data_IF_014957545756
#
_entry.id   IF_014957545756
#
_cell.length_a   1.000
_cell.length_b   1.000
_cell.length_c   1.000
_cell.angle_alpha   90.00
_cell.angle_beta   90.00
_cell.angle_gamma   90.00
#
_symmetry.space_group_name_H-M   'P 1'
#
loop_
_entity.id
_entity.type
_entity.pdbx_description
1 polymer ?
#
# COMPACT_ATOMS: atom_id res chain seq x y z
N UNK A 1 -89.66 -49.49 55.51
CA UNK A 1 -88.18 -48.80 55.70
C UNK A 1 -87.72 -49.15 54.29
N UNK A 2 -87.12 -47.89 53.33
CA UNK A 2 -86.62 -48.34 52.29
C UNK A 2 -84.76 -48.57 52.39
N UNK A 3 -84.82 -49.72 52.09
CA UNK A 3 -83.31 -50.44 52.23
C UNK A 3 -82.40 -49.36 51.13
N UNK A 4 -81.87 -48.25 50.89
CA UNK A 4 -81.05 -48.13 50.31
C UNK A 4 -79.80 -48.49 49.67
N UNK A 5 -80.01 -48.77 48.39
CA UNK A 5 -79.19 -49.75 47.77
C UNK A 5 -78.02 -49.31 47.62
N UNK A 6 -76.80 -49.59 48.73
CA UNK A 6 -75.21 -48.77 48.97
C UNK A 6 -74.60 -49.36 47.95
N UNK A 7 -74.83 -50.58 47.29
CA UNK A 7 -73.82 -51.40 46.24
C UNK A 7 -73.71 -50.49 44.82
N UNK A 8 -75.26 -49.96 44.62
CA UNK A 8 -75.10 -48.94 43.74
C UNK A 8 -74.42 -48.10 43.55
N UNK A 9 -74.25 -46.99 44.66
CA UNK A 9 -73.50 -45.50 45.06
C UNK A 9 -72.04 -45.85 44.80
N UNK A 10 -71.72 -47.18 45.37
CA UNK A 10 -70.26 -47.69 45.19
C UNK A 10 -69.90 -47.25 43.98
N UNK A 11 -70.21 -48.78 42.95
CA UNK A 11 -69.57 -48.47 41.66
C UNK A 11 -69.99 -47.34 40.88
N UNK A 12 -70.98 -46.97 41.02
CA UNK A 12 -71.16 -45.23 40.40
C UNK A 12 -69.77 -44.64 40.84
N UNK A 13 -69.37 -44.22 42.02
CA UNK A 13 -68.18 -43.73 42.24
C UNK A 13 -67.38 -44.52 42.36
N UNK A 14 -66.45 -45.74 41.92
CA UNK A 14 -65.60 -46.71 40.73
C UNK A 14 -65.54 -46.29 40.02
N UNK A 15 -66.60 -46.33 39.25
CA UNK A 15 -66.70 -45.88 37.96
C UNK A 15 -66.19 -44.35 37.71
N UNK A 16 -66.39 -43.43 38.17
CA UNK A 16 -65.94 -42.01 38.01
C UNK A 16 -64.34 -42.05 38.50
N UNK A 17 -63.80 -42.42 39.42
CA UNK A 17 -62.13 -42.20 39.60
C UNK A 17 -61.87 -43.13 39.12
N UNK A 18 -62.19 -44.32 37.92
CA UNK A 18 -61.56 -45.24 37.26
C UNK A 18 -61.04 -43.96 35.80
N UNK A 19 -62.37 -43.68 35.16
CA UNK A 19 -62.26 -42.38 34.27
C UNK A 19 -61.88 -40.88 34.88
N UNK A 20 -61.45 -40.21 35.67
CA UNK A 20 -60.42 -39.34 35.89
C UNK A 20 -59.34 -39.60 36.15
N UNK A 21 -59.09 -41.64 36.74
CA UNK A 21 -57.24 -41.93 36.75
C UNK A 21 -57.19 -41.66 34.98
N UNK A 22 -57.94 -42.55 34.44
CA UNK A 22 -57.72 -42.93 32.63
C UNK A 22 -57.17 -41.49 31.74
N UNK A 23 -58.30 -40.20 32.31
CA UNK A 23 -58.24 -39.06 31.99
C UNK A 23 -56.87 -38.52 32.51
N UNK A 24 -56.25 -38.52 33.86
CA UNK A 24 -55.36 -37.99 34.40
C UNK A 24 -53.85 -38.66 34.17
N UNK A 25 -53.53 -40.23 33.52
CA UNK A 25 -52.98 -40.78 33.18
C UNK A 25 -53.11 -40.20 31.83
N UNK A 26 -53.83 -40.20 30.44
CA UNK A 26 -53.64 -39.56 29.41
C UNK A 26 -53.21 -38.07 29.42
N UNK A 27 -52.92 -37.03 30.22
CA UNK A 27 -52.69 -35.57 30.48
C UNK A 27 -51.48 -36.04 30.76
N UNK A 28 -51.15 -36.95 31.95
CA UNK A 28 -49.11 -37.48 31.85
C UNK A 28 -48.78 -37.59 30.32
N UNK A 29 -49.38 -38.21 30.25
CA UNK A 29 -49.09 -39.32 28.52
C UNK A 29 -48.59 -38.31 27.83
N UNK A 30 -49.76 -37.21 27.10
CA UNK A 30 -49.51 -36.12 26.48
C UNK A 30 -48.90 -35.52 26.95
N UNK A 31 -48.62 -35.06 27.93
CA UNK A 31 -47.43 -34.06 28.48
C UNK A 31 -46.47 -34.27 28.58
N UNK A 32 -45.78 -35.44 28.43
CA UNK A 32 -44.36 -36.40 28.36
C UNK A 32 -44.11 -36.19 26.93
N UNK A 33 -45.22 -36.61 25.96
CA UNK A 33 -45.10 -36.54 24.74
C UNK A 33 -44.42 -35.06 24.00
N UNK A 34 -45.45 -33.82 24.28
CA UNK A 34 -44.96 -32.39 24.35
C UNK A 34 -43.71 -32.35 25.11
N UNK A 35 -42.80 -32.32 25.98
CA UNK A 35 -41.82 -32.67 26.44
C UNK A 35 -40.40 -33.31 25.55
N UNK A 36 -40.81 -34.47 25.32
CA UNK A 36 -39.85 -35.20 24.50
C UNK A 36 -39.41 -34.48 23.08
N UNK A 37 -41.08 -33.98 22.55
CA UNK A 37 -40.32 -33.37 21.29
C UNK A 37 -40.09 -32.16 20.93
N UNK A 38 -39.80 -31.41 22.45
CA UNK A 38 -39.19 -30.08 22.60
C UNK A 38 -37.38 -30.34 22.73
N UNK A 39 -37.29 -31.47 24.07
CA UNK A 39 -35.99 -32.39 24.21
C UNK A 39 -35.09 -32.74 22.46
N UNK A 40 -36.08 -33.02 21.19
CA UNK A 40 -35.33 -34.21 20.25
C UNK A 40 -35.71 -32.37 19.21
N UNK A 41 -36.24 -31.35 19.32
CA UNK A 41 -36.22 -30.34 18.53
C UNK A 41 -34.57 -29.61 18.77
N UNK A 42 -34.49 -29.14 20.20
CA UNK A 42 -33.62 -28.56 20.80
C UNK A 42 -32.21 -29.48 20.79
N UNK A 43 -32.33 -30.50 21.20
CA UNK A 43 -30.96 -31.92 20.48
C UNK A 43 -30.33 -31.74 18.76
N UNK A 44 -31.66 -31.44 17.97
CA UNK A 44 -31.51 -31.35 16.77
C UNK A 44 -30.88 -29.85 16.09
N UNK A 45 -31.26 -28.71 16.96
CA UNK A 45 -30.57 -27.49 16.68
C UNK A 45 -29.66 -27.66 17.09
N UNK A 46 -29.49 -27.84 18.41
CA UNK A 46 -27.43 -27.94 18.42
C UNK A 46 -26.69 -28.70 17.75
N UNK A 47 -27.07 -30.02 17.26
CA UNK A 47 -26.42 -31.03 16.31
C UNK A 47 -26.18 -29.88 14.89
N UNK A 48 -26.79 -29.36 14.48
CA UNK A 48 -26.82 -28.64 13.23
C UNK A 48 -26.00 -27.46 13.52
N UNK A 49 -26.29 -26.96 14.33
CA UNK A 49 -25.12 -25.84 15.37
C UNK A 49 -23.60 -26.34 15.28
N UNK A 50 -23.77 -27.44 16.22
CA UNK A 50 -22.23 -27.94 15.89
C UNK A 50 -21.35 -28.43 14.62
N UNK A 51 -22.11 -28.71 13.64
CA UNK A 51 -21.80 -29.03 12.40
C UNK A 51 -21.55 -27.54 11.21
N UNK A 52 -22.61 -26.82 12.11
CA UNK A 52 -21.88 -25.75 11.29
C UNK A 52 -20.93 -24.96 12.00
N UNK A 53 -20.47 -25.31 12.82
CA UNK A 53 -19.40 -24.78 13.73
C UNK A 53 -18.02 -25.26 12.97
N UNK A 54 -17.97 -26.53 13.13
CA UNK A 54 -16.91 -27.31 12.63
C UNK A 54 -16.63 -27.21 10.92
N UNK A 55 -17.71 -27.10 9.89
CA UNK A 55 -17.51 -26.23 8.64
C UNK A 55 -16.32 -25.02 8.57
N UNK A 56 -17.30 -24.29 10.08
CA UNK A 56 -16.55 -22.78 9.95
C UNK A 56 -15.00 -23.16 10.57
N UNK A 57 -14.84 -24.11 11.01
CA UNK A 57 -13.44 -24.19 12.25
C UNK A 57 -12.26 -24.60 10.72
N UNK A 58 -12.92 -25.57 9.92
CA UNK A 58 -12.18 -26.41 8.99
C UNK A 58 -11.77 -25.38 7.91
N UNK A 59 -13.19 -24.04 7.64
CA UNK A 59 -12.52 -22.84 6.39
C UNK A 59 -11.63 -21.92 6.87
N UNK A 60 -11.44 -22.12 8.41
CA UNK A 60 -10.67 -21.04 9.11
C UNK A 60 -9.26 -22.03 9.16
N UNK A 61 -9.32 -23.65 9.13
CA UNK A 61 -8.22 -23.98 9.21
C UNK A 61 -7.07 -24.00 7.89
N UNK A 62 -8.28 -23.42 6.83
CA UNK A 62 -7.79 -23.69 5.21
C UNK A 62 -7.39 -21.95 4.62
N UNK A 63 -8.13 -21.37 5.35
CA UNK A 63 -7.72 -20.09 5.28
C UNK A 63 -6.22 -19.53 5.95
N UNK A 64 -6.19 -19.47 6.97
CA UNK A 64 -4.93 -19.44 8.08
C UNK A 64 -3.48 -19.49 7.52
N UNK A 65 -3.59 -20.58 6.30
CA UNK A 65 -2.10 -21.03 5.85
C UNK A 65 -2.08 -19.93 4.78
N UNK A 66 -3.17 -19.46 4.23
CA UNK A 66 -2.93 -18.48 2.96
C UNK A 66 -2.67 -16.77 3.77
N UNK A 67 -3.60 -17.11 4.78
CA UNK A 67 -3.41 -15.60 5.60
C UNK A 67 -1.61 -15.49 5.75
N UNK A 68 -1.25 -16.46 6.59
CA UNK A 68 0.41 -16.58 7.08
C UNK A 68 1.19 -16.60 5.72
N UNK A 69 0.84 -17.13 4.67
CA UNK A 69 1.25 -16.91 3.42
C UNK A 69 1.71 -15.79 2.22
N UNK A 70 0.35 -14.64 2.89
CA UNK A 70 0.37 -13.49 2.29
C UNK A 70 1.24 -12.81 3.05
N UNK A 71 1.33 -12.85 4.39
CA UNK A 71 1.96 -12.07 5.21
C UNK A 71 3.94 -12.36 5.01
N UNK A 72 4.27 -13.63 4.63
CA UNK A 72 5.17 -13.77 4.66
C UNK A 72 5.48 -12.86 3.28
N UNK A 73 5.05 -12.95 2.24
CA UNK A 73 5.27 -12.28 1.01
C UNK A 73 4.83 -10.63 1.08
N UNK A 74 4.66 -10.22 2.01
CA UNK A 74 4.23 -8.77 2.24
C UNK A 74 5.61 -8.64 2.88
N UNK A 75 6.06 -9.46 4.01
CA UNK A 75 7.29 -8.81 4.43
C UNK A 75 7.87 -8.90 3.21
N UNK A 76 8.33 -10.25 2.37
CA UNK A 76 9.44 -9.79 1.08
C UNK A 76 9.05 -9.28 0.46
N UNK A 77 8.21 -8.73 -0.11
CA UNK A 77 8.11 -7.51 -0.66
C UNK A 77 8.82 -5.98 0.11
N UNK A 78 8.21 -5.61 1.59
CA UNK A 78 8.77 -4.47 2.13
C UNK A 78 9.89 -4.94 2.30
N UNK A 79 10.50 -5.89 2.37
CA UNK A 79 12.45 -6.04 2.20
C UNK A 79 13.14 -5.53 0.71
N UNK A 80 12.34 -5.93 -0.34
CA UNK A 80 12.93 -5.88 -1.36
C UNK A 80 12.53 -4.23 -2.01
N UNK A 81 11.16 -4.01 -1.82
CA UNK A 81 11.30 -2.73 -1.87
C UNK A 81 12.40 -1.20 -2.00
N UNK A 82 13.56 -1.96 -1.12
CA UNK A 82 14.82 -0.47 -1.05
C UNK A 82 15.75 -1.15 -1.61
N UNK A 83 15.83 -2.03 -2.31
CA UNK A 83 16.83 -2.46 -3.39
C UNK A 83 15.83 -2.13 -4.79
N UNK A 84 14.73 -2.60 -4.93
CA UNK A 84 14.32 -2.28 -5.64
C UNK A 84 14.73 -0.45 -6.24
N UNK A 85 14.28 0.58 -4.83
CA UNK A 85 14.18 1.56 -5.48
C UNK A 85 15.48 2.01 -5.33
N UNK A 86 17.14 1.70 -4.88
CA UNK A 86 18.15 1.67 -5.15
C UNK A 86 18.41 1.32 -7.07
N UNK A 87 18.35 0.15 -7.10
CA UNK A 87 18.50 0.57 -8.56
C UNK A 87 17.57 0.77 -9.80
N UNK A 88 16.31 1.30 -9.57
CA UNK A 88 16.10 2.40 -10.26
C UNK A 88 16.47 4.00 -10.19
N UNK A 89 16.56 3.95 -9.00
CA UNK A 89 17.87 5.60 -8.59
C UNK A 89 19.48 5.58 -9.93
N UNK A 90 19.68 3.94 -9.58
CA UNK A 90 21.34 4.29 -10.04
C UNK A 90 21.03 3.89 -11.58
N UNK A 91 19.94 3.09 -12.31
CA UNK A 91 19.41 3.17 -13.62
C UNK A 91 19.54 4.68 -13.88
N UNK A 92 18.47 5.48 -13.34
CA UNK A 92 18.14 6.84 -13.30
C UNK A 92 19.08 7.87 -14.16
N UNK A 93 19.79 7.40 -12.61
CA UNK A 93 22.01 7.88 -13.01
C UNK A 93 22.02 7.73 -14.01
N UNK A 94 22.07 6.59 -14.53
CA UNK A 94 22.76 5.92 -15.24
C UNK A 94 22.64 6.39 -17.08
N UNK A 95 21.15 6.64 -17.13
CA UNK A 95 20.78 6.99 -18.17
C UNK A 95 20.94 7.72 -18.21
N UNK A 96 20.75 8.57 -17.43
CA UNK A 96 21.34 10.69 -17.21
C UNK A 96 22.56 10.85 -17.93
N UNK A 97 23.57 10.03 -17.43
CA UNK A 97 25.08 9.88 -17.98
C UNK A 97 25.20 9.75 -18.93
N UNK A 98 24.35 8.48 -20.08
CA UNK A 98 24.06 8.40 -21.45
C UNK A 98 23.97 9.38 -21.68
N UNK A 99 22.33 9.88 -21.52
CA UNK A 99 22.59 11.01 -22.37
C UNK A 99 23.57 12.29 -22.81
N UNK A 100 23.63 12.57 -21.35
CA UNK A 100 24.89 13.67 -21.68
C UNK A 100 26.01 13.69 -21.89
N UNK A 101 26.38 12.16 -22.24
CA UNK A 101 27.40 12.01 -22.61
C UNK A 101 27.11 12.06 -24.49
N UNK A 102 26.40 11.32 -24.48
CA UNK A 102 25.28 11.47 -26.20
C UNK A 102 25.86 13.20 -26.21
N UNK A 103 25.00 13.93 -25.43
CA UNK A 103 25.13 15.72 -26.02
C UNK A 103 26.63 15.79 -26.14
N UNK A 104 27.44 15.88 -24.92
CA UNK A 104 28.99 16.11 -25.25
C UNK A 104 29.46 16.04 -26.57
N UNK A 105 29.71 14.51 -27.01
CA UNK A 105 30.11 13.92 -28.07
C UNK A 105 29.24 14.64 -29.34
N UNK A 106 27.88 14.86 -29.45
CA UNK A 106 27.38 16.14 -30.71
C UNK A 106 27.84 17.30 -30.57
N UNK A 107 28.84 17.77 -28.96
CA UNK A 107 28.87 19.51 -28.98
C UNK A 107 30.32 18.99 -29.41
N UNK A 108 30.78 18.12 -29.61
CA UNK A 108 32.48 18.01 -30.11
C UNK A 108 32.96 17.46 -31.23
N UNK A 109 33.13 18.80 -32.19
CA UNK A 109 33.83 18.38 -33.24
C UNK A 109 34.66 17.20 -33.61
N UNK A 110 33.79 15.93 -33.94
CA UNK A 110 34.74 15.12 -34.15
C UNK A 110 34.64 14.66 -35.95
N UNK A 111 35.84 14.29 -36.42
CA UNK A 111 37.08 13.97 -35.84
C UNK A 111 37.85 15.36 -36.18
N UNK A 112 38.59 16.15 -35.00
CA UNK A 112 39.89 16.18 -35.45
C UNK A 112 40.43 17.69 -34.95
N UNK A 113 39.74 18.41 -34.47
CA UNK A 113 40.43 20.02 -33.85
C UNK A 113 40.31 20.02 -31.70
N UNK A 114 39.46 19.24 -31.06
CA UNK A 114 39.11 19.35 -30.16
C UNK A 114 39.12 17.67 -29.25
N UNK A 115 39.59 17.76 -27.97
CA UNK A 115 39.87 16.34 -27.70
C UNK A 115 39.03 16.95 -26.28
N UNK A 116 38.64 16.03 -24.84
CA UNK A 116 38.23 16.41 -23.76
C UNK A 116 39.21 15.32 -23.07
N UNK A 117 39.77 15.68 -21.95
CA UNK A 117 40.60 15.15 -21.37
C UNK A 117 40.19 14.97 -19.67
N UNK A 118 39.09 15.53 -19.57
CA UNK A 118 38.97 15.72 -18.01
C UNK A 118 37.23 15.97 -18.29
N UNK A 119 36.70 15.76 -17.55
CA UNK A 119 34.97 16.18 -17.08
C UNK A 119 34.63 15.37 -15.42
N UNK A 120 34.37 16.55 -14.93
CA UNK A 120 33.89 16.57 -13.64
C UNK A 120 32.72 17.89 -13.42
N UNK A 121 31.78 16.80 -12.38
CA UNK A 121 30.64 16.86 -12.64
C UNK A 121 30.70 17.47 -11.13
N UNK A 122 30.13 18.64 -10.65
CA UNK A 122 29.76 18.93 -9.20
C UNK A 122 28.26 19.27 -9.10
N UNK A 123 27.28 19.06 -8.49
CA UNK A 123 26.03 19.08 -7.72
C UNK A 123 26.25 20.35 -6.61
N UNK A 124 25.93 21.63 -6.93
CA UNK A 124 25.85 22.57 -5.72
C UNK A 124 24.68 21.81 -4.70
N UNK A 125 25.55 21.59 -3.78
CA UNK A 125 24.99 21.04 -2.10
C UNK A 125 25.21 19.92 -1.85
N UNK A 126 25.51 19.10 -2.90
CA UNK A 126 26.27 17.47 -2.60
C UNK A 126 27.12 17.27 -1.50
N UNK A 127 26.74 17.49 -0.14
CA UNK A 127 28.18 16.94 0.70
C UNK A 127 27.86 14.98 -0.24
N UNK A 128 28.67 14.83 0.16
CA UNK A 128 28.71 12.74 -0.14
C UNK A 128 27.87 12.15 0.61
N UNK A 129 26.08 11.98 0.15
CA UNK A 129 25.19 11.52 0.79
C UNK A 129 23.98 11.57 0.50
N UNK A 130 23.96 12.85 -0.05
CA UNK A 130 22.39 13.67 0.27
C UNK A 130 21.68 13.45 -1.35
N UNK A 131 20.51 13.09 -1.49
CA UNK A 131 19.94 12.89 -2.37
C UNK A 131 20.16 13.87 -2.99
N UNK A 132 20.14 13.87 -5.05
CA UNK A 132 20.02 15.08 -5.44
C UNK A 132 18.66 15.33 -5.73
N UNK A 133 17.93 17.23 -5.54
CA UNK A 133 16.93 17.29 -5.52
C UNK A 133 16.68 17.60 -7.10
N UNK A 134 15.47 17.07 -7.26
CA UNK A 134 14.66 17.86 -9.02
C UNK A 134 14.84 19.43 -8.59
N UNK A 135 15.70 19.88 -9.82
CA UNK A 135 15.83 21.46 -9.80
C UNK A 135 16.79 22.20 -9.75
N UNK A 136 18.07 20.83 -8.86
CA UNK A 136 19.23 21.68 -8.20
C UNK A 136 20.38 21.83 -9.99
N UNK A 137 20.77 23.10 -9.74
CA UNK A 137 21.86 23.38 -10.84
C UNK A 137 22.86 22.97 -10.25
N UNK A 138 23.74 22.02 -11.38
CA UNK A 138 24.56 21.67 -11.43
C UNK A 138 26.06 21.80 -11.90
N UNK A 139 27.18 22.05 -11.69
CA UNK A 139 27.99 22.67 -12.69
C UNK A 139 29.14 21.62 -13.17
N UNK A 140 29.44 21.50 -14.49
CA UNK A 140 30.09 20.89 -15.19
C UNK A 140 31.20 21.43 -15.82
N UNK A 141 32.52 20.97 -14.96
CA UNK A 141 33.79 21.32 -15.30
C UNK A 141 34.47 20.24 -16.55
N UNK A 142 34.68 21.04 -17.71
CA UNK A 142 35.03 20.13 -18.79
C UNK A 142 36.48 20.93 -18.61
N UNK A 143 37.81 19.69 -19.46
CA UNK A 143 38.83 20.02 -19.54
C UNK A 143 39.46 19.50 -20.76
N UNK A 144 40.16 19.80 -21.87
CA UNK A 144 40.19 19.26 -22.69
C UNK A 144 41.58 19.99 -23.38
N UNK A 145 42.40 19.33 -24.93
CA UNK A 145 43.13 19.98 -25.77
C UNK A 145 42.16 20.32 -27.26
N UNK A 146 42.67 21.78 -27.51
CA UNK A 146 42.15 21.79 -28.61
C UNK A 146 43.76 22.76 -29.97
N UNK A 147 43.26 22.50 -30.84
CA UNK A 147 44.18 23.13 -32.14
C UNK A 147 43.89 24.40 -32.19
N UNK A 148 43.23 25.26 -32.07
CA UNK A 148 43.01 26.29 -31.72
C UNK A 148 41.59 27.23 -31.34
N UNK A 149 42.00 28.54 -31.38
CA UNK A 149 40.44 29.10 -30.27
C UNK A 149 39.83 29.13 -31.09
N UNK A 150 39.67 28.90 -32.40
CA UNK A 150 38.49 29.28 -33.23
C UNK A 150 37.66 27.77 -32.79
N UNK A 151 38.54 26.73 -32.83
CA UNK A 151 37.76 25.20 -32.11
C UNK A 151 37.07 25.41 -30.64
N UNK A 152 38.19 25.79 -30.23
CA UNK A 152 37.29 25.96 -28.69
C UNK A 152 36.15 26.79 -28.59
N UNK A 153 35.94 27.62 -28.92
CA UNK A 153 34.37 28.77 -29.11
C UNK A 153 33.70 28.11 -30.17
N UNK A 154 33.85 27.26 -31.37
CA UNK A 154 33.05 26.17 -31.75
C UNK A 154 32.02 25.26 -30.91
N UNK A 155 33.27 24.63 -30.26
CA UNK A 155 32.35 23.49 -29.27
C UNK A 155 31.71 24.46 -28.28
N UNK A 156 31.87 25.87 -27.40
CA UNK A 156 31.58 25.91 -26.94
C UNK A 156 29.94 26.85 -26.99
N UNK A 157 29.74 27.05 -28.41
CA UNK A 157 28.85 27.64 -29.23
C UNK A 157 27.38 26.47 -29.28
N UNK A 158 28.10 25.37 -29.48
CA UNK A 158 27.71 23.94 -29.94
C UNK A 158 26.87 23.73 -27.93
N UNK A 159 27.87 23.44 -26.84
CA UNK A 159 27.25 23.22 -26.03
C UNK A 159 26.07 24.03 -25.60
N UNK A 160 26.31 25.96 -25.83
CA UNK A 160 25.42 26.18 -25.58
C UNK A 160 24.37 26.08 -26.27
N UNK A 161 24.18 25.51 -27.44
CA UNK A 161 22.78 24.99 -27.83
C UNK A 161 22.13 24.29 -27.41
N UNK A 162 22.66 23.51 -26.66
CA UNK A 162 21.94 22.54 -25.88
C UNK A 162 20.66 22.29 -24.55
N UNK A 163 19.83 22.06 -24.62
CA UNK A 163 18.44 22.52 -23.89
C UNK A 163 18.62 22.46 -22.63
N UNK A 164 19.88 21.18 -22.13
CA UNK A 164 20.12 21.46 -20.48
C UNK A 164 21.50 22.00 -19.94
N UNK A 165 22.25 22.61 -21.32
CA UNK A 165 23.44 23.17 -20.20
C UNK A 165 23.08 24.98 -20.49
N UNK A 166 23.70 25.75 -19.69
CA UNK A 166 23.42 26.58 -19.14
C UNK A 166 24.69 27.40 -18.85
N UNK A 167 24.93 29.05 -19.39
CA UNK A 167 25.98 30.03 -18.63
C UNK A 167 27.39 28.85 -19.38
N UNK A 168 27.36 28.43 -20.43
CA UNK A 168 29.11 28.15 -20.49
C UNK A 168 29.68 29.02 -21.12
N UNK A 169 30.74 28.76 -20.20
CA UNK A 169 31.68 29.76 -19.45
C UNK A 169 33.30 29.15 -20.16
N UNK A 170 34.41 30.14 -20.47
CA UNK A 170 35.77 29.48 -20.72
C UNK A 170 36.38 29.98 -19.43
N UNK A 171 36.74 29.01 -18.25
CA UNK A 171 37.74 29.26 -17.19
C UNK A 171 39.23 29.78 -17.93
N UNK A 172 39.81 29.28 -18.64
CA UNK A 172 41.47 29.19 -18.46
C UNK A 172 41.65 28.02 -20.14
N UNK A 173 41.99 29.48 -21.04
CA UNK A 173 42.91 28.93 -22.29
C UNK A 173 44.27 29.05 -22.24
N UNK A 174 45.15 27.89 -22.46
CA UNK A 174 46.65 28.39 -22.58
C UNK A 174 47.31 27.47 -23.61
N UNK A 175 47.89 28.38 -23.99
CA UNK A 175 48.77 27.91 -25.40
C UNK A 175 50.15 26.79 -24.80
N UNK A 176 50.35 25.71 -25.17
CA UNK A 176 51.45 24.58 -24.73
C UNK A 176 52.28 25.10 -25.53
N UNK A 177 53.52 25.30 -24.57
CA UNK A 177 54.72 25.23 -25.46
C UNK A 177 55.40 24.51 -26.41
N UNK A 178 54.85 23.44 -26.25
CA UNK A 178 55.66 22.58 -27.28
C UNK A 178 54.60 21.15 -27.42
N UNK A 179 53.46 21.44 -27.78
CA UNK A 179 52.25 21.06 -28.75
C UNK A 179 51.61 21.44 -29.47
N UNK A 180 52.17 23.06 -30.53
CA UNK A 180 50.67 23.55 -31.05
C UNK A 180 49.44 23.39 -30.66
N UNK A 181 49.23 22.90 -29.08
CA UNK A 181 47.96 23.12 -28.50
C UNK A 181 47.38 23.83 -27.56
N UNK A 182 46.39 23.78 -27.38
CA UNK A 182 45.56 25.13 -26.08
C UNK A 182 45.09 24.15 -25.31
N UNK A 183 45.99 24.20 -24.16
CA UNK A 183 45.11 23.54 -22.85
C UNK A 183 43.77 24.40 -22.21
N UNK A 184 42.65 23.78 -22.33
CA UNK A 184 41.48 24.94 -22.12
C UNK A 184 40.67 24.22 -20.58
N UNK A 185 39.97 25.15 -20.76
CA UNK A 185 39.38 24.60 -19.10
C UNK A 185 37.57 25.12 -18.91
N UNK A 186 36.23 24.79 -19.41
CA UNK A 186 35.41 25.53 -19.67
C UNK A 186 34.51 24.53 -18.22
N UNK A 187 33.61 25.71 -18.30
CA UNK A 187 32.04 25.18 -16.84
C UNK A 187 31.14 25.63 -17.70
N UNK A 188 30.25 24.49 -17.79
CA UNK A 188 28.64 24.64 -17.71
C UNK A 188 27.69 24.47 -16.96
N UNK A 189 26.79 25.12 -16.76
CA UNK A 189 25.49 24.82 -15.75
C UNK A 189 24.75 23.57 -16.01
N UNK A 190 24.06 23.01 -16.04
CA UNK A 190 23.15 22.07 -16.49
C UNK A 190 21.90 21.88 -15.08
N UNK A 191 20.52 22.07 -15.95
CA UNK A 191 19.43 22.32 -15.07
C UNK A 191 19.39 20.53 -15.01
N UNK A 192 18.85 20.12 -13.79
CA UNK A 192 18.42 18.89 -13.55
C UNK A 192 16.59 19.42 -13.80
N UNK A 193 16.30 18.51 -15.04
CA UNK A 193 14.99 18.87 -14.94
C UNK A 193 14.21 18.01 -13.93
N UNK A 194 12.90 18.54 -13.64
CA UNK A 194 12.26 18.19 -12.76
C UNK A 194 11.58 17.20 -13.17
N UNK A 195 11.76 15.60 -12.78
CA UNK A 195 10.82 14.63 -13.36
C UNK A 195 9.59 15.38 -12.87
N UNK A 196 8.85 14.65 -14.32
CA UNK A 196 7.26 14.98 -14.31
C UNK A 196 6.48 14.00 -13.56
N UNK A 197 7.39 12.42 -13.16
CA UNK A 197 7.26 11.37 -12.27
C UNK A 197 7.03 11.54 -11.44
N UNK A 198 7.79 12.47 -10.52
CA UNK A 198 8.10 13.12 -8.67
C UNK A 198 6.33 13.43 -8.30
N UNK A 199 6.57 14.81 -9.66
CA UNK A 199 5.26 15.48 -8.91
C UNK A 199 4.46 14.33 -9.42
N UNK A 200 3.59 13.71 -10.11
CA UNK A 200 2.67 12.87 -9.89
C UNK A 200 2.97 11.82 -9.03
N UNK A 201 3.86 11.20 -8.63
CA UNK A 201 4.07 10.50 -7.40
C UNK A 201 4.04 11.39 -6.32
N UNK A 202 4.32 12.01 -6.08
CA UNK A 202 4.05 13.46 -4.84
C UNK A 202 2.50 13.80 -4.36
N UNK A 203 2.28 13.49 -5.45
CA UNK A 203 0.74 13.77 -5.77
C UNK A 203 -0.32 12.91 -5.55
N UNK A 204 0.18 11.35 -6.01
CA UNK A 204 -0.62 10.28 -5.64
C UNK A 204 -0.31 10.13 -4.44
N UNK A 205 0.64 10.20 -3.36
CA UNK A 205 1.07 9.85 -2.12
C UNK A 205 0.08 10.63 -1.38
N UNK A 206 0.34 12.05 -1.68
CA UNK A 206 -0.69 13.22 -0.77
C UNK A 206 -2.25 12.80 -0.86
N UNK A 207 -2.40 12.37 -2.02
CA UNK A 207 -4.13 12.07 -2.37
C UNK A 207 -4.31 10.41 -1.62
N UNK A 208 -3.41 9.62 -1.40
CA UNK A 208 -3.50 8.42 -0.99
C UNK A 208 -3.54 8.59 0.54
N UNK A 209 -2.59 9.80 1.33
CA UNK A 209 -2.65 9.72 2.23
C UNK A 209 -3.74 10.38 2.74
N UNK A 210 -4.44 11.35 2.16
CA UNK A 210 -5.59 12.26 2.26
C UNK A 210 -7.23 11.12 2.55
N UNK A 211 -6.87 10.13 1.28
CA UNK A 211 -7.82 8.96 1.54
C UNK A 211 -7.89 8.27 2.86
N UNK A 212 -6.94 7.80 3.11
CA UNK A 212 -6.64 7.02 4.07
C UNK A 212 -6.79 7.96 5.44
N UNK A 213 -6.58 9.13 5.63
CA UNK A 213 -7.03 9.87 6.61
C UNK A 213 -8.42 10.22 6.62
N UNK A 214 -8.96 10.26 5.82
CA UNK A 214 -10.90 10.88 5.96
C UNK A 214 -11.51 9.27 6.47
N UNK A 215 -11.03 7.88 5.36
CA UNK A 215 -11.56 6.93 5.92
C UNK A 215 -11.41 6.48 7.25
N UNK A 216 -10.36 6.79 7.87
CA UNK A 216 -9.83 6.26 9.46
C UNK A 216 -10.72 7.16 10.35
N UNK A 217 -11.25 8.14 10.08
CA UNK A 217 -11.83 9.73 10.75
C UNK A 217 -13.09 9.32 10.48
N UNK A 218 -13.73 9.03 9.56
CA UNK A 218 -15.05 8.31 8.93
C UNK A 218 -15.41 6.62 9.84
N UNK A 219 -14.51 5.85 9.83
CA UNK A 219 -14.30 4.37 10.59
C UNK A 219 -14.63 5.02 11.98
N UNK A 220 -14.14 5.87 12.63
CA UNK A 220 -14.23 6.09 14.20
C UNK A 220 -14.97 7.18 14.48
N UNK A 221 -15.67 7.98 13.49
CA UNK A 221 -16.63 8.36 13.39
C UNK A 221 -18.51 7.68 13.44
N UNK A 222 -18.20 6.34 12.65
CA UNK A 222 -19.13 5.50 12.61
C UNK A 222 -19.50 5.02 13.97
N UNK A 223 -18.66 4.30 14.38
CA UNK A 223 -18.18 3.46 15.66
C UNK A 223 -18.84 4.37 17.08
N UNK A 224 -18.94 5.52 16.74
CA UNK A 224 -19.25 6.50 17.92
C UNK A 224 -20.39 6.48 18.42
N UNK A 225 -21.66 6.84 17.18
CA UNK A 225 -22.89 6.70 16.97
C UNK A 225 -23.89 5.82 17.27
N UNK A 226 -23.24 4.67 17.17
CA UNK A 226 -23.98 3.69 17.78
C UNK A 226 -24.18 2.98 19.00
N UNK A 227 -24.76 3.86 19.98
CA UNK A 227 -24.98 3.67 21.33
C UNK A 227 -25.43 4.72 22.11
N UNK A 228 -26.77 5.51 21.83
CA UNK A 228 -27.53 5.87 22.64
C UNK A 228 -29.06 5.57 22.18
N UNK A 229 -29.19 4.25 22.43
CA UNK A 229 -30.59 4.35 23.30
C UNK A 229 -31.28 4.66 23.91
N UNK A 230 -32.37 5.41 23.54
CA UNK A 230 -33.63 6.55 24.28
C UNK A 230 -34.27 5.46 25.01
N UNK A 231 -33.89 5.37 26.24
CA UNK A 231 -34.80 5.05 27.62
C UNK A 231 -35.89 6.15 27.21
N UNK A 232 -37.03 5.88 26.86
CA UNK A 232 -38.44 5.83 26.97
C UNK A 232 -38.78 5.08 28.35
N UNK A 233 -39.44 6.09 29.39
CA UNK A 233 -40.11 5.97 30.05
C UNK A 233 -41.60 6.94 30.36
N UNK A 234 -42.52 6.44 29.84
CA UNK A 234 -43.48 6.76 30.06
C UNK A 234 -44.17 5.93 30.72
N UNK A 235 -44.60 5.87 31.98
CA UNK A 235 -45.39 5.24 32.70
C UNK A 235 -46.32 6.20 33.50
N UNK A 236 -47.61 6.39 33.20
CA UNK A 236 -48.64 7.07 33.48
C UNK A 236 -48.99 6.08 35.08
N UNK A 237 -49.81 6.50 35.86
CA UNK A 237 -50.65 6.89 36.94
C UNK A 237 -50.55 7.15 38.30
#
# INVERSE_FOLDING_TARGET
MPSVNLIWEQRLVQRRHQRIAVLLLAVIGIGLLIIAEEVVRTAMKRRACEAGIQQCEERIKKARPLADRNRELQTQITALEPTVALVKDAQRITLRWVGLMGELDASVPTPGPVYLTQLNFSIGGSSAGKQVLPGTIGVLNLSGVARSYPHIAQMMRRLSAQAHLREVRLLQAQAMPHEEEIQFSCRAQFHIPEDEEIRMAVNVEEQQAGRDYTAVVQRAGEKTVLNRTPLTTEATR
#
